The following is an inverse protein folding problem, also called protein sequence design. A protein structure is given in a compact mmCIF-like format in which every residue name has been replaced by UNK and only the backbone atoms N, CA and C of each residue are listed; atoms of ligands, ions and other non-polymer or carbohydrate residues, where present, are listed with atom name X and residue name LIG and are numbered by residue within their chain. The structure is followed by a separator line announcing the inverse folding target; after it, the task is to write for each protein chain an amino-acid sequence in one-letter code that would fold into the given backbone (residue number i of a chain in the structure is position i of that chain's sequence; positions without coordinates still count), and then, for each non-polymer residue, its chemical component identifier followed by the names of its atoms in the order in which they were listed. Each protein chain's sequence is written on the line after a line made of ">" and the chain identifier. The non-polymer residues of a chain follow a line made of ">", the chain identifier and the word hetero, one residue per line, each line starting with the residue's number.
data_IF_739428505366
#
_entry.id   IF_739428505366
#
_cell.length_a   1.000
_cell.length_b   1.000
_cell.length_c   1.000
_cell.angle_alpha   90.00
_cell.angle_beta   90.00
_cell.angle_gamma   90.00
#
_symmetry.space_group_name_H-M   'P 1'
#
loop_
_entity.id
_entity.type
_entity.pdbx_description
1 polymer ?
#
# COMPACT_ATOMS: atom_id res chain seq x y z
N UNK A 1 32.77 7.11 11.81
CA UNK A 1 31.87 7.81 11.36
C UNK A 1 30.58 7.18 11.84
N UNK A 2 30.17 7.60 12.82
CA UNK A 2 28.39 7.15 13.02
C UNK A 2 27.85 8.33 12.78
N UNK A 3 26.98 8.18 11.23
CA UNK A 3 25.56 8.26 10.68
C UNK A 3 24.55 9.10 11.64
N UNK A 4 24.33 9.98 11.94
CA UNK A 4 23.47 10.53 12.75
C UNK A 4 22.13 9.67 12.53
N UNK A 5 21.77 9.02 13.48
CA UNK A 5 20.41 8.19 13.31
C UNK A 5 19.08 9.64 12.71
N UNK A 6 19.12 9.44 11.38
CA UNK A 6 18.41 10.54 10.62
C UNK A 6 16.61 9.81 11.21
N UNK A 7 15.98 11.00 11.70
CA UNK A 7 14.94 10.97 12.68
C UNK A 7 14.07 11.60 11.89
N UNK A 8 12.56 11.06 10.76
CA UNK A 8 11.57 11.51 10.03
C UNK A 8 10.42 11.54 11.20
N UNK A 9 9.11 12.41 11.37
CA UNK A 9 8.06 12.57 11.83
C UNK A 9 6.86 11.39 11.09
N UNK A 10 5.84 11.30 11.35
CA UNK A 10 4.90 10.42 10.71
C UNK A 10 4.51 11.96 9.78
N UNK A 11 4.48 12.68 10.14
CA UNK A 11 3.65 14.43 9.41
C UNK A 11 4.86 14.78 8.65
N UNK A 12 6.03 14.35 8.74
CA UNK A 12 7.15 14.58 7.38
C UNK A 12 6.79 13.37 6.81
N UNK A 13 6.45 12.46 6.61
CA UNK A 13 6.74 11.31 5.73
C UNK A 13 5.33 11.88 5.13
N UNK A 14 4.07 12.24 5.92
CA UNK A 14 2.65 12.16 5.33
C UNK A 14 2.55 13.65 4.22
N UNK A 15 3.31 14.61 4.41
CA UNK A 15 3.74 16.23 4.20
C UNK A 15 4.80 15.83 3.17
N UNK A 16 5.67 14.61 2.85
CA UNK A 16 6.65 14.46 1.67
C UNK A 16 6.04 13.74 0.74
N UNK A 17 4.63 12.57 1.30
CA UNK A 17 3.84 11.82 0.57
C UNK A 17 3.26 12.60 -0.29
N UNK A 18 2.44 13.79 -0.19
CA UNK A 18 1.26 14.71 -0.56
C UNK A 18 1.82 15.16 -1.53
N UNK A 19 3.68 15.94 -1.28
CA UNK A 19 4.36 16.89 -2.30
C UNK A 19 4.76 15.65 -3.68
N UNK A 20 5.28 14.68 -3.49
CA UNK A 20 5.58 13.64 -3.80
C UNK A 20 4.47 13.33 -5.05
N UNK A 21 3.22 12.92 -4.34
CA UNK A 21 1.72 12.70 -5.41
C UNK A 21 1.37 13.80 -6.68
N UNK A 22 1.82 14.85 -5.55
CA UNK A 22 1.82 16.14 -6.88
C UNK A 22 2.43 15.90 -8.05
N UNK A 23 3.92 15.55 -7.69
CA UNK A 23 4.51 15.50 -9.04
C UNK A 23 4.15 13.83 -9.72
N UNK A 24 3.69 13.14 -9.03
CA UNK A 24 3.56 11.49 -9.60
C UNK A 24 1.58 11.43 -9.62
N UNK A 25 0.86 12.13 -10.47
CA UNK A 25 -0.77 12.39 -10.69
C UNK A 25 -1.20 10.85 -10.50
N UNK A 26 -0.86 9.78 -10.91
CA UNK A 26 -1.41 8.65 -11.28
C UNK A 26 -1.41 7.82 -9.39
N UNK A 27 -0.74 8.37 -8.35
CA UNK A 27 -0.65 7.93 -6.93
C UNK A 27 -1.53 9.01 -6.18
N UNK A 28 -2.03 8.14 -5.12
CA UNK A 28 -2.84 8.84 -3.95
C UNK A 28 -2.21 8.14 -2.92
N UNK A 29 -2.21 9.10 -1.84
CA UNK A 29 -1.81 8.44 -0.22
C UNK A 29 -2.51 7.60 -0.03
N UNK A 30 -2.89 6.56 0.75
CA UNK A 30 -3.69 6.10 2.06
C UNK A 30 -4.68 6.58 2.10
N UNK A 31 -4.29 7.72 3.15
CA UNK A 31 -5.18 8.65 3.66
C UNK A 31 -6.09 9.47 2.86
N UNK A 32 -5.71 9.99 1.30
CA UNK A 32 -6.57 10.26 0.50
C UNK A 32 -7.47 9.95 0.06
N UNK A 33 -7.61 8.07 0.14
CA UNK A 33 -8.76 7.45 -0.30
C UNK A 33 -9.94 7.18 0.64
N UNK A 34 -10.67 7.63 0.67
CA UNK A 34 -11.89 6.96 1.53
C UNK A 34 -12.26 5.77 1.89
N UNK A 35 -12.02 4.76 0.88
CA UNK A 35 -11.97 3.40 1.41
C UNK A 35 -11.28 2.74 0.34
N UNK A 36 -9.80 2.37 1.06
CA UNK A 36 -8.75 1.26 0.48
C UNK A 36 -8.95 0.11 0.02
N UNK A 37 -10.18 -0.46 0.49
CA UNK A 37 -10.46 -2.37 0.20
C UNK A 37 -10.85 -1.95 -0.95
N UNK A 38 -11.56 -1.26 -1.80
CA UNK A 38 -11.68 -1.60 -2.86
C UNK A 38 -10.36 -2.32 -3.84
N UNK A 39 -9.16 -2.26 -3.55
CA UNK A 39 -8.10 -2.05 -4.25
C UNK A 39 -7.97 -3.57 -3.33
N UNK A 40 -8.43 -4.20 -2.33
CA UNK A 40 -8.05 -5.30 -2.27
C UNK A 40 -8.81 -6.41 -3.41
N UNK A 41 -8.09 -7.44 -3.50
CA UNK A 41 -8.88 -8.78 -4.15
C UNK A 41 -9.79 -9.36 -3.43
N UNK A 42 -10.88 -9.78 -3.83
CA UNK A 42 -12.31 -10.57 -3.55
C UNK A 42 -12.02 -12.03 -3.75
N UNK A 43 -12.72 -12.77 -2.87
CA UNK A 43 -12.60 -13.86 -3.13
C UNK A 43 -13.06 -14.54 -5.15
N UNK A 44 -13.72 -13.72 -5.66
CA UNK A 44 -14.13 -13.75 -6.95
C UNK A 44 -13.19 -13.64 -8.08
N UNK A 45 -11.76 -12.40 -7.82
CA UNK A 45 -10.96 -11.99 -7.78
C UNK A 45 -9.25 -12.85 -7.96
N UNK A 46 -9.63 -14.01 -7.26
CA UNK A 46 -8.34 -14.90 -7.06
C UNK A 46 -8.72 -16.20 -8.22
N UNK A 47 -7.43 -16.75 -8.65
CA UNK A 47 -7.49 -17.76 -9.56
C UNK A 47 -8.21 -18.75 -8.59
N UNK A 48 -8.93 -19.77 -9.96
CA UNK A 48 -9.74 -20.87 -9.38
C UNK A 48 -8.60 -21.98 -8.63
N UNK A 49 -6.81 -21.91 -9.21
CA UNK A 49 -6.39 -22.82 -8.34
C UNK A 49 -5.84 -22.11 -7.08
N UNK A 50 -5.89 -20.67 -6.79
CA UNK A 50 -5.95 -20.49 -5.45
C UNK A 50 -7.13 -20.52 -4.41
N UNK A 51 -7.92 -20.16 -5.49
CA UNK A 51 -9.41 -20.56 -4.47
C UNK A 51 -9.77 -22.23 -4.01
N UNK A 52 -9.36 -22.97 -4.99
CA UNK A 52 -9.45 -24.23 -4.58
C UNK A 52 -9.37 -24.73 -3.12
N UNK A 53 -8.54 -24.47 -2.37
CA UNK A 53 -8.03 -24.80 -1.01
C UNK A 53 -9.30 -24.41 -0.07
N UNK A 54 -9.63 -23.18 -0.38
CA UNK A 54 -10.71 -22.62 0.08
C UNK A 54 -11.99 -22.47 -0.19
N UNK A 55 -12.14 -23.29 -1.09
CA UNK A 55 -13.63 -24.19 -1.73
C UNK A 55 -14.08 -25.37 -0.64
N UNK A 56 -12.84 -25.66 -0.10
CA UNK A 56 -12.94 -27.11 0.48
C UNK A 56 -12.70 -27.05 1.74
N UNK A 57 -12.90 -26.08 2.25
CA UNK A 57 -12.09 -25.41 3.65
C UNK A 57 -13.30 -24.64 4.51
N UNK A 58 -14.49 -24.18 3.67
CA UNK A 58 -15.32 -23.11 4.14
C UNK A 58 -15.14 -22.05 3.31
N UNK A 59 -14.95 -22.00 2.13
CA UNK A 59 -15.01 -21.30 0.99
C UNK A 59 -14.86 -19.51 1.63
N UNK A 60 -15.36 -18.56 0.42
CA UNK A 60 -15.20 -16.57 1.28
C UNK A 60 -14.90 -16.73 2.88
N UNK A 61 -15.77 -17.43 2.96
CA UNK A 61 -15.87 -16.58 4.52
C UNK A 61 -14.30 -17.68 5.50
N UNK A 62 -14.23 -18.46 5.44
CA UNK A 62 -12.67 -18.92 5.70
C UNK A 62 -11.21 -18.36 5.19
N UNK A 63 -11.21 -17.92 3.70
CA UNK A 63 -10.81 -17.14 3.15
C UNK A 63 -10.53 -15.72 3.70
N UNK A 64 -11.73 -14.78 3.85
CA UNK A 64 -11.87 -13.68 4.51
C UNK A 64 -11.10 -13.60 6.23
N UNK A 65 -10.93 -14.82 6.62
CA UNK A 65 -10.84 -14.51 8.35
C UNK A 65 -9.33 -15.36 8.56
N UNK A 66 -8.68 -15.86 7.66
CA UNK A 66 -7.20 -16.38 7.53
C UNK A 66 -6.18 -16.72 6.25
N UNK A 67 -7.11 -16.07 5.02
CA UNK A 67 -6.49 -15.24 3.76
C UNK A 67 -5.25 -13.90 4.28
N UNK A 68 -4.38 -14.04 3.21
CA UNK A 68 -3.36 -13.03 3.13
C UNK A 68 -4.60 -11.87 2.13
N UNK A 69 -4.62 -10.76 2.69
CA UNK A 69 -4.65 -9.37 1.64
C UNK A 69 -3.94 -9.21 0.66
N UNK A 70 -4.34 -9.41 -0.78
CA UNK A 70 -3.58 -8.70 -1.89
C UNK A 70 -3.88 -8.03 -2.96
N UNK A 71 -3.36 -6.86 -2.62
CA UNK A 71 -3.80 -5.31 -3.22
C UNK A 71 -3.42 -5.87 -4.83
N UNK A 72 -5.11 -5.09 -5.65
CA UNK A 72 -4.95 -5.34 -7.16
C UNK A 72 -3.83 -4.34 -7.73
N UNK A 73 -4.01 -3.01 -7.08
CA UNK A 73 -3.34 -2.13 -7.56
C UNK A 73 -1.14 -1.80 -7.10
N UNK A 74 -0.16 -1.38 -8.00
CA UNK A 74 0.40 -0.88 -7.65
C UNK A 74 0.47 -0.28 -5.99
N UNK A 75 1.73 -1.32 -5.47
CA UNK A 75 1.63 -0.29 -3.79
C UNK A 75 3.44 0.45 -4.18
N UNK A 76 3.31 1.67 -3.07
CA UNK A 76 4.50 2.06 -2.54
C UNK A 76 4.37 2.87 -1.62
N UNK A 77 5.90 2.86 -0.81
CA UNK A 77 6.01 4.14 0.52
C UNK A 77 6.88 4.88 -0.14
N UNK A 78 5.93 6.35 0.63
CA UNK A 78 7.23 7.50 0.78
C UNK A 78 8.13 7.67 2.07
N UNK A 79 9.19 7.42 1.96
CA UNK A 79 9.62 7.40 3.43
C UNK A 79 9.67 9.17 4.65
N UNK A 80 9.93 9.08 5.26
CA UNK A 80 10.12 10.41 5.58
C UNK A 80 11.30 11.58 4.99
N UNK A 81 12.03 10.81 4.30
CA UNK A 81 12.78 12.34 3.92
C UNK A 81 12.19 12.12 2.02
N UNK A 82 11.48 11.54 1.61
CA UNK A 82 10.28 11.97 0.67
C UNK A 82 11.18 10.79 -0.68
N UNK A 83 12.04 9.54 -0.45
CA UNK A 83 12.14 8.53 -1.36
C UNK A 83 11.20 7.78 -1.66
N UNK A 84 10.60 7.32 -3.04
CA UNK A 84 9.81 6.34 -3.16
C UNK A 84 10.51 5.12 -3.08
N UNK A 85 9.87 3.99 -2.54
CA UNK A 85 9.86 2.43 -2.48
C UNK A 85 8.89 1.50 -2.82
N UNK A 86 9.18 0.65 -3.61
CA UNK A 86 8.06 -0.10 -4.38
C UNK A 86 8.12 -1.70 -3.71
N UNK A 87 8.68 -1.64 -2.11
CA UNK A 87 8.49 -2.56 -1.39
C UNK A 87 9.20 -2.39 -0.32
N UNK A 88 8.08 -2.45 1.40
CA UNK A 88 8.46 -2.34 2.41
C UNK A 88 10.26 -2.63 3.15
N UNK A 89 10.70 -3.77 2.54
CA UNK A 89 11.93 -4.21 2.53
C UNK A 89 12.79 -3.19 1.86
N UNK A 90 12.38 -2.58 1.22
CA UNK A 90 13.65 -1.25 0.90
C UNK A 90 14.01 -0.41 1.13
N UNK A 91 13.14 0.46 2.30
CA UNK A 91 12.97 1.13 2.74
C UNK A 91 13.98 1.37 3.80
N UNK A 92 14.35 2.60 4.25
CA UNK A 92 15.67 2.18 5.35
C UNK A 92 14.56 1.81 6.49
N UNK A 93 15.14 1.21 7.61
CA UNK A 93 14.44 1.23 8.90
C UNK A 93 14.63 2.10 9.62
N UNK A 94 13.81 2.03 10.73
CA UNK A 94 13.08 3.09 12.07
C UNK A 94 12.48 4.40 10.49
N UNK A 95 12.21 4.58 9.50
CA UNK A 95 11.65 5.63 8.86
C UNK A 95 10.30 5.77 9.22
N UNK A 96 9.93 6.51 9.37
CA UNK A 96 8.11 6.67 9.12
C UNK A 96 7.85 6.50 7.50
N UNK A 97 6.97 5.95 7.16
CA UNK A 97 6.66 5.58 5.64
C UNK A 97 5.40 6.09 5.58
N UNK A 98 4.87 6.40 4.40
CA UNK A 98 3.51 6.99 3.79
C UNK A 98 3.11 5.93 2.89
N UNK A 99 1.91 5.11 3.19
CA UNK A 99 1.78 4.07 1.84
C UNK A 99 0.93 4.88 0.70
N UNK A 100 1.20 4.86 -0.76
CA UNK A 100 0.81 5.42 -2.04
C UNK A 100 0.24 4.44 -2.50
N UNK A 101 -0.74 4.53 -3.22
CA UNK A 101 -1.43 3.21 -4.21
C UNK A 101 -1.65 3.95 -5.41
N UNK A 102 -1.10 3.21 -6.66
CA UNK A 102 -1.36 3.73 -8.44
C UNK A 102 -2.72 3.55 -8.43
N UNK A 103 -3.67 4.17 -8.36
CA UNK A 103 -5.15 4.44 -8.95
C UNK A 103 -5.28 5.36 -9.89
N UNK A 104 -4.54 5.51 -10.58
CA UNK A 104 -4.75 6.45 -12.20
C UNK A 104 -4.88 8.01 -11.84
N UNK A 105 -4.39 8.32 -13.45
CA UNK A 105 -4.63 10.42 -12.96
C UNK A 105 -5.56 10.82 -12.89
N UNK A 106 -6.83 10.24 -13.35
CA UNK A 106 -8.14 10.64 -13.68
C UNK A 106 -9.68 9.83 -12.31
N UNK A 107 -8.85 9.16 -11.34
CA UNK A 107 -8.83 8.68 -10.24
C UNK A 107 -9.55 9.72 -9.41
N UNK A 108 -11.02 9.54 -9.16
CA UNK A 108 -12.40 10.60 -8.24
C UNK A 108 -12.04 9.67 -6.87
N UNK A 109 -11.99 9.63 -6.12
CA UNK A 109 -13.00 9.33 -5.06
C UNK A 109 -14.69 8.73 -4.96
#
# INVERSE_FOLDING_TARGET
>A
MTQAKEFYSAERAAKHAVEWCKRNPSWRRICDIPDHTVFVKTYDEISKRERAYWDQNGGEKFWREHGIERIKVPTGFISGKGDFYDSVLKAPLHHNLMMVFRVGKNWKP
#
